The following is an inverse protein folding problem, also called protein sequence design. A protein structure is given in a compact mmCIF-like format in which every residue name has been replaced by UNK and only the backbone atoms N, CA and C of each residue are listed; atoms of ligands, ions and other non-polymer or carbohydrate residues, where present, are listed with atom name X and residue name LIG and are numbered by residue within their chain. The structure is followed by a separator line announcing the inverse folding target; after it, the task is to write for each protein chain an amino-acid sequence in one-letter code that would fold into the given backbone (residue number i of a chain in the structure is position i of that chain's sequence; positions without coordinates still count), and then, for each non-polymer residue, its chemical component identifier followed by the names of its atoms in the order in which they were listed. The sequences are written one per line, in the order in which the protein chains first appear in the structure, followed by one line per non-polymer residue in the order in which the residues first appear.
data_IF_838206364687
#
_entry.id   IF_838206364687
#
_cell.length_a   1.000
_cell.length_b   1.000
_cell.length_c   1.000
_cell.angle_alpha   90.00
_cell.angle_beta   90.00
_cell.angle_gamma   90.00
#
_symmetry.space_group_name_H-M   'P 1'
#
loop_
_entity.id
_entity.type
_entity.pdbx_description
1 polymer ?
#
# COMPACT_ATOMS: atom_id res chain seq x y z
N UNK A 1 -7.70 -6.19 -29.75
CA UNK A 1 -8.25 -5.42 -29.29
C UNK A 1 -7.19 -4.30 -28.17
N UNK A 2 -7.43 -2.68 -28.55
CA UNK A 2 -5.89 -2.07 -27.43
C UNK A 2 -6.94 -1.58 -26.47
N UNK A 3 -6.57 -1.38 -25.14
CA UNK A 3 -6.96 -1.34 -23.92
C UNK A 3 -7.61 -0.31 -23.59
N UNK A 4 -7.21 1.05 -24.64
CA UNK A 4 -7.73 2.02 -24.91
C UNK A 4 -9.38 1.97 -25.12
N UNK A 5 -9.74 0.66 -26.10
CA UNK A 5 -10.75 0.71 -27.17
C UNK A 5 -11.93 0.17 -26.06
N UNK A 6 -11.31 -1.02 -25.37
CA UNK A 6 -11.76 -1.83 -24.42
C UNK A 6 -12.92 -0.48 -22.85
N UNK A 7 -11.76 -0.04 -22.46
CA UNK A 7 -11.89 1.32 -21.58
C UNK A 7 -13.43 2.25 -22.59
N UNK A 8 -13.31 2.52 -23.59
CA UNK A 8 -14.24 3.08 -24.00
C UNK A 8 -15.62 2.37 -24.16
N UNK A 9 -15.66 0.95 -24.62
CA UNK A 9 -16.62 1.00 -24.62
C UNK A 9 -17.50 0.31 -23.12
N UNK A 10 -16.14 0.05 -22.30
CA UNK A 10 -17.41 -0.12 -20.32
C UNK A 10 -17.49 1.40 -20.41
N UNK A 11 -17.40 1.92 -20.85
CA UNK A 11 -17.91 3.86 -20.16
C UNK A 11 -19.22 3.68 -20.73
N UNK A 12 -19.51 3.65 -22.23
CA UNK A 12 -20.43 3.58 -23.26
C UNK A 12 -21.11 2.75 -22.44
N UNK A 13 -21.23 1.59 -22.56
CA UNK A 13 -22.28 0.18 -21.93
C UNK A 13 -22.44 0.85 -20.23
N UNK A 14 -21.58 1.16 -19.21
CA UNK A 14 -21.98 1.73 -18.32
C UNK A 14 -23.16 2.85 -18.55
N UNK A 15 -23.03 3.93 -19.03
CA UNK A 15 -23.59 5.09 -19.74
C UNK A 15 -24.82 4.94 -19.88
N UNK A 16 -24.75 3.64 -20.40
CA UNK A 16 -26.89 2.84 -20.66
C UNK A 16 -27.07 2.17 -19.80
N UNK A 17 -26.68 1.98 -18.33
CA UNK A 17 -27.25 1.58 -17.07
C UNK A 17 -26.56 -0.12 -16.90
N UNK A 18 -26.02 -0.45 -18.45
CA UNK A 18 -25.39 -1.66 -17.97
C UNK A 18 -24.69 -2.11 -17.07
N UNK A 19 -25.54 -3.38 -16.33
CA UNK A 19 -24.66 -3.78 -15.22
C UNK A 19 -23.08 -4.63 -14.80
N UNK A 20 -22.70 -4.83 -14.01
CA UNK A 20 -21.00 -5.16 -14.20
C UNK A 20 -21.12 -6.68 -15.08
N UNK A 21 -22.01 -7.54 -14.63
CA UNK A 21 -22.43 -8.78 -15.56
C UNK A 21 -22.18 -8.74 -16.86
N UNK A 22 -23.55 -7.97 -17.52
CA UNK A 22 -23.84 -7.82 -18.84
C UNK A 22 -22.45 -6.92 -19.63
N UNK A 23 -21.48 -6.42 -19.20
CA UNK A 23 -20.45 -5.73 -19.62
C UNK A 23 -19.62 -6.65 -19.73
N UNK A 24 -19.07 -7.74 -18.78
CA UNK A 24 -18.42 -8.72 -18.57
C UNK A 24 -18.67 -9.40 -19.93
N UNK A 25 -20.01 -10.38 -20.22
CA UNK A 25 -20.53 -11.17 -21.13
C UNK A 25 -20.44 -10.41 -22.44
N UNK A 26 -20.16 -9.32 -22.76
CA UNK A 26 -19.91 -8.52 -23.99
C UNK A 26 -18.43 -8.14 -24.51
N UNK A 27 -17.80 -8.09 -23.19
CA UNK A 27 -16.43 -8.05 -23.62
C UNK A 27 -16.04 -9.53 -23.98
N UNK A 28 -16.45 -10.77 -23.65
CA UNK A 28 -16.00 -12.26 -23.75
C UNK A 28 -14.99 -12.78 -23.23
N UNK A 29 -14.77 -12.33 -21.66
CA UNK A 29 -13.85 -12.27 -20.86
C UNK A 29 -12.18 -11.96 -21.29
N UNK A 30 -12.54 -11.10 -22.09
CA UNK A 30 -11.20 -10.21 -22.86
C UNK A 30 -10.79 -9.69 -21.53
N UNK A 31 -11.29 -9.02 -20.33
CA UNK A 31 -10.81 -8.50 -18.96
C UNK A 31 -12.08 -8.99 -17.83
N UNK A 32 -10.95 -9.36 -16.60
CA UNK A 32 -11.47 -9.99 -15.66
C UNK A 32 -12.72 -9.12 -14.93
N UNK A 33 -13.65 -9.87 -14.44
CA UNK A 33 -14.81 -9.25 -14.11
C UNK A 33 -13.88 -8.05 -12.78
N UNK A 34 -13.38 -8.67 -12.20
CA UNK A 34 -12.88 -7.81 -10.97
C UNK A 34 -12.53 -6.50 -11.35
N UNK A 35 -11.55 -6.36 -12.28
CA UNK A 35 -11.51 -5.06 -13.33
C UNK A 35 -11.85 -3.88 -13.65
N UNK A 36 -13.55 -4.92 -13.98
CA UNK A 36 -14.44 -4.37 -14.57
C UNK A 36 -15.36 -3.71 -13.49
N UNK A 37 -15.47 -4.34 -12.32
CA UNK A 37 -16.50 -3.84 -11.03
C UNK A 37 -15.06 -2.46 -10.46
N UNK A 38 -13.84 -2.60 -10.78
CA UNK A 38 -12.87 -1.64 -10.23
C UNK A 38 -12.89 -0.37 -10.93
N UNK A 39 -12.84 0.09 -12.32
CA UNK A 39 -13.47 0.16 -13.46
C UNK A 39 -14.63 1.55 -13.27
N UNK A 40 -15.95 0.30 -13.05
CA UNK A 40 -17.16 1.33 -12.15
C UNK A 40 -16.64 1.72 -11.39
N UNK A 41 -16.55 1.19 -10.30
CA UNK A 41 -16.10 2.22 -8.83
C UNK A 41 -15.05 3.41 -9.28
N UNK A 42 -14.11 3.30 -10.24
CA UNK A 42 -13.32 4.77 -10.57
C UNK A 42 -14.55 6.06 -11.18
N UNK A 43 -15.49 5.27 -12.11
CA UNK A 43 -16.20 6.02 -12.63
C UNK A 43 -17.19 7.13 -11.53
N UNK A 44 -17.93 6.30 -10.69
CA UNK A 44 -18.25 6.10 -9.66
C UNK A 44 -18.08 8.15 -8.98
N UNK A 45 -16.68 7.67 -8.63
CA UNK A 45 -16.16 8.35 -7.84
C UNK A 45 -15.48 9.41 -8.47
N UNK A 46 -14.55 9.27 -9.39
CA UNK A 46 -14.34 10.29 -10.53
C UNK A 46 -14.46 11.14 -12.07
N UNK A 47 -15.62 9.86 -12.23
CA UNK A 47 -16.31 10.21 -13.73
C UNK A 47 -15.40 10.07 -14.47
N UNK A 48 -13.93 9.06 -14.54
CA UNK A 48 -12.70 8.86 -15.72
C UNK A 48 -12.42 7.33 -15.29
N UNK A 49 -12.27 6.39 -16.20
CA UNK A 49 -11.42 5.77 -15.84
C UNK A 49 -9.64 5.91 -16.18
N UNK A 50 -9.32 6.92 -15.69
CA UNK A 50 -7.74 6.77 -16.15
C UNK A 50 -6.79 5.91 -15.10
N UNK A 51 -6.49 5.00 -16.38
CA UNK A 51 -5.41 3.92 -16.25
C UNK A 51 -3.88 4.39 -16.39
N UNK A 52 -3.84 5.89 -16.70
CA UNK A 52 -2.54 6.26 -16.61
C UNK A 52 -1.60 5.75 -15.41
N UNK A 53 -2.00 5.67 -14.56
CA UNK A 53 -1.56 4.60 -13.48
C UNK A 53 -2.58 3.20 -13.46
N UNK A 54 -1.65 2.10 -13.15
CA UNK A 54 -2.72 0.82 -13.42
C UNK A 54 -2.70 1.02 -11.16
N UNK A 55 -4.17 0.52 -11.46
CA UNK A 55 -4.40 -0.12 -10.06
C UNK A 55 -3.66 -1.05 -9.57
N UNK A 56 -2.73 -1.12 -9.34
CA UNK A 56 -1.42 -2.13 -9.27
C UNK A 56 -0.65 -1.39 -8.72
N UNK A 57 0.33 -1.62 -7.48
CA UNK A 57 1.34 -1.64 -6.99
C UNK A 57 1.95 -0.22 -7.71
N UNK A 58 2.40 0.91 -6.87
CA UNK A 58 3.36 1.87 -7.57
C UNK A 58 4.61 1.35 -8.46
N UNK A 59 4.46 1.37 -9.29
CA UNK A 59 5.71 0.96 -10.14
C UNK A 59 6.37 2.10 -10.21
N UNK A 60 7.51 2.36 -9.20
CA UNK A 60 8.58 3.39 -8.78
C UNK A 60 9.28 3.18 -10.47
N UNK A 61 8.86 3.76 -11.24
CA UNK A 61 9.74 4.01 -12.66
C UNK A 61 11.03 4.62 -11.67
N UNK A 62 12.22 3.78 -11.53
CA UNK A 62 13.41 4.98 -11.24
C UNK A 62 13.39 5.80 -12.49
N UNK A 63 12.90 7.20 -12.04
CA UNK A 63 13.66 7.97 -12.97
C UNK A 63 15.23 7.98 -12.89
N UNK A 64 15.75 7.36 -14.00
CA UNK A 64 17.40 7.84 -13.58
C UNK A 64 17.76 9.11 -13.50
N UNK A 65 18.48 9.42 -12.25
CA UNK A 65 18.54 10.48 -11.76
C UNK A 65 19.91 11.16 -12.61
N UNK A 66 18.97 12.59 -13.19
CA UNK A 66 19.75 13.86 -13.47
C UNK A 66 18.56 15.07 -13.10
N UNK A 67 18.87 15.20 -12.05
CA UNK A 67 18.10 16.42 -11.40
C UNK A 67 18.87 16.58 -10.08
N UNK A 68 19.90 17.34 -10.15
CA UNK A 68 20.64 18.18 -8.86
C UNK A 68 19.56 18.91 -8.05
N UNK A 69 19.70 18.12 -6.84
CA UNK A 69 18.91 18.75 -5.92
C UNK A 69 19.20 18.46 -4.52
N UNK A 70 20.05 19.14 -3.63
CA UNK A 70 20.57 19.52 -2.36
C UNK A 70 19.47 19.44 -1.08
N UNK A 71 18.49 18.91 -0.85
CA UNK A 71 17.84 18.61 0.28
C UNK A 71 16.83 17.27 0.88
N UNK A 72 17.43 16.43 1.49
CA UNK A 72 16.79 15.72 2.42
C UNK A 72 16.22 14.10 1.40
N UNK A 73 17.32 13.77 0.91
CA UNK A 73 17.78 12.31 0.50
C UNK A 73 17.06 11.17 1.95
N UNK A 74 16.03 11.13 2.41
CA UNK A 74 15.94 9.52 2.54
C UNK A 74 16.26 8.43 1.63
N UNK A 75 17.34 7.95 2.10
CA UNK A 75 17.81 6.57 1.45
C UNK A 75 17.18 5.30 1.53
N UNK A 76 15.84 5.57 1.03
CA UNK A 76 15.07 3.51 1.53
C UNK A 76 15.93 2.88 0.62
N UNK A 77 17.28 2.34 1.71
CA UNK A 77 17.49 1.19 1.06
C UNK A 77 16.52 0.33 1.22
N UNK A 78 16.80 -0.81 0.17
CA UNK A 78 15.66 -1.48 -0.64
C UNK A 78 16.14 -2.75 0.35
N UNK A 79 15.55 -2.94 1.47
CA UNK A 79 15.59 -4.01 2.21
C UNK A 79 14.71 -4.90 1.56
N UNK A 80 15.53 -6.56 1.49
CA UNK A 80 15.48 -7.44 1.69
C UNK A 80 13.41 -8.11 1.96
N UNK A 81 12.72 -8.67 1.25
CA UNK A 81 11.81 -9.16 2.37
C UNK A 81 11.79 -10.11 3.38
N UNK A 82 11.36 -10.22 4.76
CA UNK A 82 11.30 -10.90 5.61
C UNK A 82 12.68 -11.00 6.15
N UNK A 83 13.68 -9.67 6.18
CA UNK A 83 14.95 -10.03 7.47
C UNK A 83 14.69 -8.82 7.95
N UNK A 84 14.34 -8.95 9.13
CA UNK A 84 14.13 -7.71 10.33
C UNK A 84 15.37 -7.99 11.20
N UNK A 85 16.53 -9.21 10.93
CA UNK A 85 17.55 -8.94 11.20
C UNK A 85 18.74 -7.72 10.61
N UNK A 86 18.35 -7.58 9.54
CA UNK A 86 19.26 -6.53 8.68
C UNK A 86 18.70 -5.21 8.88
N UNK A 87 17.54 -4.71 9.72
CA UNK A 87 17.39 -3.53 10.34
C UNK A 87 18.64 -3.31 11.69
N UNK A 88 19.43 -2.90 11.71
CA UNK A 88 20.06 -2.38 12.66
C UNK A 88 19.06 -1.46 13.50
N UNK A 89 18.47 -0.55 13.18
CA UNK A 89 17.65 0.27 13.52
C UNK A 89 16.46 -0.59 14.59
N UNK A 90 15.83 -1.52 14.07
CA UNK A 90 14.52 -2.37 14.56
C UNK A 90 15.57 -3.28 15.55
N UNK A 91 16.22 -4.15 14.94
CA UNK A 91 16.77 -4.97 16.10
C UNK A 91 16.74 -4.64 16.95
N UNK A 92 17.71 -4.05 17.18
CA UNK A 92 19.02 -3.59 18.45
C UNK A 92 17.33 -2.47 19.20
N UNK A 93 16.65 -1.66 18.82
CA UNK A 93 15.77 -0.85 19.45
C UNK A 93 14.81 -1.97 20.33
N UNK A 94 14.00 -2.85 19.17
CA UNK A 94 13.29 -4.03 19.82
C UNK A 94 13.64 -4.55 20.57
N UNK A 95 14.50 -5.34 20.47
CA UNK A 95 15.76 -5.83 21.73
C UNK A 95 15.69 -5.67 22.67
N UNK A 96 16.24 -3.91 22.83
CA UNK A 96 16.07 -3.57 24.50
C UNK A 96 14.48 -3.14 24.48
N UNK A 97 14.01 -2.98 24.04
CA UNK A 97 12.35 -2.23 24.18
C UNK A 97 11.83 -3.67 24.67
N UNK A 98 12.21 -5.22 24.74
CA UNK A 98 11.60 -6.70 24.81
C UNK A 98 12.46 -6.44 26.51
N UNK A 99 13.32 -6.10 26.71
CA UNK A 99 13.89 -6.39 27.88
C UNK A 99 13.19 -5.51 28.92
N UNK A 100 12.91 -4.03 28.75
CA UNK A 100 12.34 -3.47 29.60
C UNK A 100 10.65 -4.05 29.40
N UNK A 101 9.74 -4.39 28.83
CA UNK A 101 8.52 -4.98 28.77
C UNK A 101 8.48 -5.96 30.16
N UNK A 102 7.07 -6.10 30.76
CA UNK A 102 6.97 -7.04 31.70
C UNK A 102 5.63 -7.88 30.66
N UNK A 103 6.42 -8.81 30.29
CA UNK A 103 5.94 -9.79 29.58
C UNK A 103 4.55 -10.64 30.17
N UNK A 104 4.81 -10.54 31.45
CA UNK A 104 3.68 -11.39 32.63
C UNK A 104 2.26 -10.88 32.49
N UNK A 105 2.36 -9.67 31.94
CA UNK A 105 1.35 -8.59 31.84
C UNK A 105 0.71 -8.23 30.45
N UNK A 106 1.24 -8.99 29.54
CA UNK A 106 1.33 -8.96 28.24
C UNK A 106 -0.23 -9.95 27.71
N UNK A 107 -1.24 -9.78 27.94
CA UNK A 107 -2.59 -10.90 27.64
C UNK A 107 -3.28 -10.76 26.50
N UNK A 108 -3.03 -9.56 26.26
CA UNK A 108 -3.63 -8.85 25.01
C UNK A 108 -3.68 -7.80 24.32
N UNK A 109 -3.88 -7.45 23.19
CA UNK A 109 -2.98 -6.42 22.37
C UNK A 109 -2.94 -5.29 23.03
N UNK A 110 -4.22 -4.75 23.77
CA UNK A 110 -4.56 -3.39 24.18
C UNK A 110 -3.46 -3.40 25.68
N UNK A 111 -3.45 -4.69 26.55
CA UNK A 111 -2.07 -4.43 27.35
C UNK A 111 -0.87 -4.67 26.92
N UNK A 112 -0.33 -4.89 25.65
CA UNK A 112 0.66 -5.16 24.96
C UNK A 112 0.93 -3.22 24.53
N UNK A 113 -0.10 -2.55 24.11
CA UNK A 113 0.10 -1.02 23.57
C UNK A 113 0.63 -0.54 24.68
N UNK A 114 -0.33 -0.85 25.73
CA UNK A 114 -0.32 0.29 27.47
C UNK A 114 1.50 -0.15 27.84
N UNK A 115 2.05 -1.42 27.50
CA UNK A 115 3.20 -1.66 28.23
C UNK A 115 4.23 -1.19 26.96
N UNK A 116 4.13 -1.19 25.70
CA UNK A 116 5.37 -0.69 24.95
C UNK A 116 5.21 0.66 25.48
N UNK A 117 4.13 1.80 25.62
CA UNK A 117 3.97 3.11 25.66
C UNK A 117 5.01 2.83 27.03
N UNK A 118 4.73 2.56 28.22
CA UNK A 118 5.42 2.77 29.27
C UNK A 118 7.03 2.34 29.07
N UNK A 119 7.35 1.08 28.17
CA UNK A 119 8.54 0.64 28.17
C UNK A 119 9.47 2.18 27.33
N UNK A 120 8.74 2.84 26.77
CA UNK A 120 9.17 3.58 25.44
C UNK A 120 9.69 5.19 26.50
N UNK A 121 8.54 5.24 27.77
CA UNK A 121 8.90 6.42 28.37
C UNK A 121 9.51 5.92 29.51
N UNK A 122 10.14 4.53 30.06
CA UNK A 122 11.33 4.51 30.56
C UNK A 122 12.65 4.65 30.24
N UNK A 123 12.83 4.48 28.67
CA UNK A 123 13.84 4.28 27.91
C UNK A 123 14.47 5.93 27.88
N UNK A 124 13.26 6.48 27.26
CA UNK A 124 13.24 8.24 27.32
C UNK A 124 13.89 9.20 28.80
N UNK A 125 13.30 8.56 29.83
CA UNK A 125 14.19 9.01 31.24
C UNK A 125 15.79 8.11 31.61
N UNK A 126 16.06 6.78 31.21
CA UNK A 126 17.35 6.53 31.37
C UNK A 126 18.52 6.95 30.16
N UNK A 127 17.96 7.65 29.09
CA UNK A 127 18.86 8.35 28.76
C UNK A 127 19.23 9.52 28.38
N UNK A 128 18.25 10.59 29.27
CA UNK A 128 18.50 12.29 29.58
C UNK A 128 19.15 12.48 30.88
#
# INVERSE_FOLDING_TARGET
MKSKDIQKVVKAKYGNDDGPMKIYRDLAGVVSLKTIKLWIKMINNTGSINLSSPPGRLRITRTDRNLSDPMVGFILLGWPSNSPDLCPFDYSLWKKLGQVMYWKYVTTETTSIEEIKQSVKKFEKENI
#
